data_IF_069538866040
#
_entry.id   IF_069538866040
#
_cell.length_a   1.000
_cell.length_b   1.000
_cell.length_c   1.000
_cell.angle_alpha   90.00
_cell.angle_beta   90.00
_cell.angle_gamma   90.00
#
_symmetry.space_group_name_H-M   'P 1'
#
loop_
_entity.id
_entity.type
_entity.pdbx_description
1 polymer ?
#
# COMPACT_ATOMS: atom_id res chain seq x y z
N UNK A 1 4.90 19.79 -8.19
CA UNK A 1 4.68 18.44 -7.77
C UNK A 1 4.10 17.27 -7.96
N UNK A 2 4.60 16.12 -8.50
CA UNK A 2 3.98 15.40 -10.01
C UNK A 2 2.99 13.72 -8.70
N UNK A 3 1.92 14.18 -9.20
CA UNK A 3 1.07 13.15 -8.97
C UNK A 3 1.16 11.98 -8.41
N UNK A 4 2.05 11.39 -8.64
CA UNK A 4 3.08 9.69 -7.93
C UNK A 4 3.16 10.01 -6.65
N UNK A 5 3.56 11.11 -6.02
CA UNK A 5 4.51 11.56 -4.49
C UNK A 5 3.22 10.92 -3.33
N UNK A 6 2.23 11.34 -3.57
CA UNK A 6 1.10 10.68 -2.57
C UNK A 6 0.81 9.35 -2.37
N UNK A 7 0.78 8.50 -3.99
CA UNK A 7 0.72 7.64 -3.82
C UNK A 7 1.88 6.16 -3.55
N UNK A 8 2.84 6.47 -3.03
CA UNK A 8 3.74 5.73 -2.42
C UNK A 8 3.79 5.15 -1.29
N UNK A 9 4.22 3.93 -0.82
CA UNK A 9 3.36 3.41 0.04
C UNK A 9 4.23 3.89 1.25
N UNK A 10 5.34 4.98 1.47
CA UNK A 10 6.18 5.23 2.70
C UNK A 10 5.10 6.69 2.84
N UNK A 11 4.69 7.04 1.77
CA UNK A 11 3.45 8.20 2.33
C UNK A 11 2.34 7.55 2.96
N UNK A 12 1.92 6.75 2.61
CA UNK A 12 0.63 6.08 2.75
C UNK A 12 0.59 5.32 4.75
N UNK A 13 2.15 4.73 4.79
CA UNK A 13 2.53 4.57 6.20
C UNK A 13 2.93 5.88 7.26
N UNK A 14 3.37 6.55 6.63
CA UNK A 14 3.76 7.74 7.27
C UNK A 14 1.72 8.08 7.79
N UNK A 15 0.60 8.36 7.15
CA UNK A 15 -0.41 8.66 7.39
C UNK A 15 -1.21 7.78 8.09
N UNK A 16 -1.10 6.29 8.50
CA UNK A 16 -1.76 5.50 9.19
C UNK A 16 -0.96 5.20 10.24
N UNK A 17 0.46 5.44 10.93
CA UNK A 17 1.46 5.76 11.75
C UNK A 17 1.09 6.90 12.46
N UNK A 18 -0.21 7.76 12.24
CA UNK A 18 -0.88 8.84 13.49
C UNK A 18 -1.83 8.11 13.88
N UNK A 19 -2.19 6.84 13.90
CA UNK A 19 -3.40 5.80 14.24
C UNK A 19 -2.56 5.00 15.41
N UNK A 20 -3.41 5.16 16.52
CA UNK A 20 -2.85 4.06 17.42
C UNK A 20 -1.50 4.62 18.80
N UNK A 21 -2.66 4.61 20.49
CA UNK A 21 -1.36 5.22 21.11
C UNK A 21 -1.09 3.86 21.89
N UNK A 22 -0.53 4.34 23.04
CA UNK A 22 -0.09 3.71 24.22
C UNK A 22 -1.33 2.53 24.70
N UNK A 23 -1.24 1.54 24.56
CA UNK A 23 -2.43 0.45 24.65
C UNK A 23 -3.62 -0.10 23.66
N UNK A 24 -3.42 1.11 22.65
CA UNK A 24 -5.20 1.00 21.60
C UNK A 24 -4.18 0.69 19.90
N UNK A 25 -4.41 -0.32 19.55
CA UNK A 25 -4.32 -0.63 18.14
C UNK A 25 -4.15 0.51 16.96
N UNK A 26 -5.47 1.20 17.23
CA UNK A 26 -5.93 2.35 16.36
C UNK A 26 -6.41 1.36 15.27
N UNK A 27 -7.27 2.14 14.27
CA UNK A 27 -7.85 1.67 13.12
C UNK A 27 -7.47 2.96 11.69
N UNK A 28 -7.09 2.18 10.47
CA UNK A 28 -7.17 2.99 9.27
C UNK A 28 -8.13 2.69 8.56
N UNK A 29 -8.77 3.09 7.66
CA UNK A 29 -9.77 2.91 6.33
C UNK A 29 -9.08 3.57 5.18
N UNK A 30 -8.88 2.96 4.37
CA UNK A 30 -8.80 3.59 3.06
C UNK A 30 -9.28 2.99 1.84
N UNK A 31 -9.72 4.10 0.99
CA UNK A 31 -10.69 3.71 0.15
C UNK A 31 -9.55 3.60 -1.31
N UNK A 32 -9.92 2.46 -2.17
CA UNK A 32 -9.17 2.38 -3.51
C UNK A 32 -10.08 2.54 -4.48
N UNK A 33 -9.72 3.09 -5.24
CA UNK A 33 -9.85 2.82 -7.05
C UNK A 33 -9.45 2.38 -7.96
N UNK A 34 -9.40 2.78 -8.99
CA UNK A 34 -9.04 1.42 -10.35
C UNK A 34 -7.47 2.51 -10.51
N UNK A 35 -7.42 3.91 -10.26
CA UNK A 35 -6.91 5.02 -10.70
C UNK A 35 -5.54 4.38 -9.44
N UNK A 36 -5.46 3.72 -8.62
CA UNK A 36 -4.69 3.85 -7.18
C UNK A 36 -3.92 2.03 -7.75
N UNK A 37 -3.95 1.66 -8.56
CA UNK A 37 -3.56 0.35 -9.14
C UNK A 37 -2.42 0.13 -9.00
N UNK A 38 -1.73 1.05 -9.39
CA UNK A 38 -0.13 1.17 -9.41
C UNK A 38 0.51 1.08 -8.48
N UNK A 39 -0.35 1.09 -7.28
CA UNK A 39 0.29 0.68 -5.62
C UNK A 39 -0.38 -0.74 -4.56
N UNK A 40 -1.06 -1.41 -5.55
CA UNK A 40 -2.25 -2.69 -4.68
C UNK A 40 -1.03 -3.19 -4.58
N UNK A 41 -0.02 -3.64 -5.36
CA UNK A 41 1.14 -4.72 -4.71
C UNK A 41 1.88 -4.49 -3.53
N UNK A 42 2.04 -3.10 -3.76
CA UNK A 42 2.96 -2.86 -2.37
C UNK A 42 2.07 -2.44 -1.07
N UNK A 43 0.85 -1.75 -1.44
CA UNK A 43 -0.08 -1.62 -0.34
C UNK A 43 -0.36 -3.23 0.30
N UNK A 44 -1.19 -4.43 -0.91
CA UNK A 44 -1.09 -5.41 -0.34
C UNK A 44 0.18 -6.30 1.07
N UNK A 45 1.27 -5.92 0.24
CA UNK A 45 2.73 -6.72 1.01
C UNK A 45 2.38 -5.36 2.42
N UNK A 46 2.44 -4.55 2.82
CA UNK A 46 2.05 -3.80 3.71
C UNK A 46 1.43 -3.93 4.44
N UNK A 47 0.12 -4.27 4.17
CA UNK A 47 -1.01 -4.80 4.89
C UNK A 47 -0.56 -6.00 5.27
N UNK A 48 -0.48 -7.23 4.63
CA UNK A 48 -0.03 -8.68 5.22
C UNK A 48 1.11 -8.36 6.24
N UNK A 49 2.30 -7.38 6.14
CA UNK A 49 3.44 -7.44 7.45
C UNK A 49 2.62 -6.82 8.49
N UNK A 50 1.74 -6.20 8.35
CA UNK A 50 0.74 -5.63 9.75
C UNK A 50 0.58 -6.48 10.54
N UNK A 51 1.07 -6.99 11.76
CA UNK A 51 0.53 -8.00 13.18
C UNK A 51 -1.10 -7.11 12.60
N UNK A 52 -1.98 -8.07 13.31
CA UNK A 52 -3.67 -7.88 13.61
C UNK A 52 -4.55 -7.11 12.40
N UNK A 53 -3.95 -6.94 11.37
CA UNK A 53 -4.29 -6.31 9.67
C UNK A 53 -4.89 -7.94 9.37
N UNK A 54 -6.06 -7.28 8.83
CA UNK A 54 -6.75 -8.30 7.42
C UNK A 54 -6.53 -8.13 6.33
N UNK A 55 -6.51 -8.58 5.43
CA UNK A 55 -5.85 -8.03 3.68
C UNK A 55 -7.04 -8.41 3.38
N UNK A 56 -8.03 -7.76 2.54
CA UNK A 56 -9.45 -8.22 1.91
C UNK A 56 -9.17 -8.80 0.61
N UNK A 57 -9.90 -9.96 0.67
CA UNK A 57 -10.04 -10.80 -0.60
C UNK A 57 -9.39 -9.75 -1.63
N UNK A 58 -10.34 -9.27 -1.94
CA UNK A 58 -10.59 -8.17 -3.73
C UNK A 58 -9.06 -7.76 -3.43
N UNK A 59 -8.34 -7.63 -2.82
CA UNK A 59 -6.60 -6.64 -2.64
C UNK A 59 -5.67 -7.98 -2.76
N UNK A 60 -6.38 -9.09 -1.65
CA UNK A 60 -5.44 -10.31 -2.19
C UNK A 60 -5.03 -10.40 -3.36
N UNK A 61 -6.40 -10.96 -4.12
CA UNK A 61 -6.57 -11.51 -5.39
C UNK A 61 -6.38 -10.59 -6.62
N UNK A 62 -6.62 -9.20 -6.24
CA UNK A 62 -6.83 -8.35 -7.43
C UNK A 62 -5.44 -8.58 -8.48
N UNK A 63 -5.56 -8.53 -9.82
CA UNK A 63 -4.89 -8.85 -11.24
C UNK A 63 -3.79 -7.94 -10.46
N UNK A 64 -3.99 -6.69 -10.43
CA UNK A 64 -2.82 -5.37 -10.13
C UNK A 64 -2.15 -5.74 -9.11
N UNK A 65 -2.62 -6.54 -8.18
CA UNK A 65 -1.73 -6.35 -6.61
C UNK A 65 -0.98 -7.93 -6.81
N UNK A 66 -0.64 -8.52 -8.08
CA UNK A 66 0.12 -9.70 -8.06
C UNK A 66 1.37 -9.32 -8.37
N UNK A 67 2.26 -8.03 -8.69
CA UNK A 67 3.60 -7.73 -9.44
C UNK A 67 4.39 -6.67 -8.83
N UNK A 68 5.46 -6.82 -8.58
CA UNK A 68 6.24 -6.04 -8.02
C UNK A 68 6.35 -5.03 -9.31
N UNK A 69 5.30 -4.35 -9.54
CA UNK A 69 5.53 -2.81 -10.48
C UNK A 69 6.61 -2.33 -10.22
N UNK A 70 7.91 -2.15 -10.22
CA UNK A 70 8.60 -1.09 -9.97
C UNK A 70 10.26 -1.41 -9.57
N UNK A 71 10.78 -3.05 -10.67
CA UNK A 71 12.37 -2.63 -10.39
C UNK A 71 12.59 -2.37 -11.93
N UNK A 72 12.19 -0.60 -12.39
CA UNK A 72 12.76 -0.23 -13.54
C UNK A 72 14.79 -0.09 -13.42
N UNK A 73 14.85 -1.63 -13.70
CA UNK A 73 16.33 -1.69 -14.22
C UNK A 73 16.39 -1.13 -15.38
N UNK A 74 17.29 0.29 -15.23
CA UNK A 74 17.83 0.96 -16.78
C UNK A 74 18.62 -0.05 -17.28
N UNK A 75 18.30 -0.52 -18.37
CA UNK A 75 19.76 -1.46 -18.86
C UNK A 75 20.08 -0.33 -19.63
N UNK A 76 21.24 0.19 -18.97
CA UNK A 76 22.31 0.74 -19.79
C UNK A 76 22.85 0.44 -21.12
N UNK A 77 22.89 0.71 -22.04
CA UNK A 77 23.15 -0.13 -23.60
C UNK A 77 24.92 0.84 -23.32
#
# INVERSE_FOLDING_TARGET
MSHKSILSSGYYTHRIGRTGRAGKLGKAITFLTKQDSAIFSELKEVILQSPGSHCPRELLNHPDAKHKSGSTVTQLN
#
